data_IF_514739303485
#
_entry.id   IF_514739303485
#
_cell.length_a   1.000
_cell.length_b   1.000
_cell.length_c   1.000
_cell.angle_alpha   90.00
_cell.angle_beta   90.00
_cell.angle_gamma   90.00
#
_symmetry.space_group_name_H-M   'P 1'
#
loop_
_entity.id
_entity.type
_entity.pdbx_description
1 polymer ?
#
# COMPACT_ATOMS: atom_id res chain seq x y z
N UNK A 1 18.96 3.02 -43.08
CA UNK A 1 18.24 1.62 -41.52
C UNK A 1 17.19 2.72 -41.29
N UNK A 2 15.99 2.36 -41.04
CA UNK A 2 15.28 2.63 -39.86
C UNK A 2 15.63 2.28 -38.36
N UNK A 3 16.23 3.15 -37.54
CA UNK A 3 16.12 3.00 -35.47
C UNK A 3 15.11 2.72 -35.42
N UNK A 4 14.55 1.54 -34.59
CA UNK A 4 13.12 1.67 -34.22
C UNK A 4 13.41 2.69 -32.56
N UNK A 5 12.56 3.05 -32.46
CA UNK A 5 12.07 4.04 -31.19
C UNK A 5 12.29 3.15 -29.91
N UNK A 6 12.18 3.22 -28.55
CA UNK A 6 12.39 2.89 -27.73
C UNK A 6 11.13 2.75 -27.24
N UNK A 7 10.26 1.46 -26.92
CA UNK A 7 8.79 1.32 -25.99
C UNK A 7 8.84 2.04 -24.81
N UNK A 8 7.42 2.71 -24.54
CA UNK A 8 7.31 3.23 -23.39
C UNK A 8 7.64 2.95 -21.77
N UNK A 9 7.91 3.03 -20.99
CA UNK A 9 8.19 2.05 -19.52
C UNK A 9 7.13 1.96 -19.28
N UNK A 10 6.97 0.50 -18.56
CA UNK A 10 5.79 0.15 -17.94
C UNK A 10 5.22 1.29 -17.21
N UNK A 11 3.68 1.61 -17.19
CA UNK A 11 3.38 2.22 -16.18
C UNK A 11 2.89 1.99 -14.78
N UNK A 12 3.26 2.77 -13.24
CA UNK A 12 3.16 2.24 -12.18
C UNK A 12 1.67 1.44 -11.71
N UNK A 13 2.08 0.43 -10.66
CA UNK A 13 0.85 -0.31 -10.10
C UNK A 13 0.00 0.66 -9.48
N UNK A 14 -1.47 0.75 -9.41
CA UNK A 14 -2.39 1.39 -9.07
C UNK A 14 -2.03 1.91 -7.46
N UNK A 15 -1.30 0.83 -6.71
CA UNK A 15 -0.97 1.07 -5.08
C UNK A 15 0.19 1.98 -5.44
N UNK A 16 1.12 1.75 -6.11
CA UNK A 16 2.09 2.84 -6.33
C UNK A 16 1.80 4.19 -6.95
N UNK A 17 0.86 4.28 -7.66
CA UNK A 17 -0.09 5.33 -7.96
C UNK A 17 -0.06 6.49 -6.44
N UNK A 18 -1.49 5.40 -6.15
CA UNK A 18 -1.85 6.20 -4.83
C UNK A 18 -1.11 7.03 -3.98
N UNK A 19 0.54 5.72 -3.72
CA UNK A 19 1.36 6.60 -2.85
C UNK A 19 2.17 7.69 -3.21
N UNK A 20 2.46 8.12 -4.28
CA UNK A 20 2.59 9.18 -5.27
C UNK A 20 1.64 10.19 -4.90
N UNK A 21 0.64 9.67 -5.02
CA UNK A 21 -0.79 10.83 -5.34
C UNK A 21 -0.57 11.59 -3.39
N UNK A 22 -0.82 10.34 -2.39
CA UNK A 22 -0.36 10.94 -0.89
C UNK A 22 0.93 11.48 -0.86
N UNK A 23 1.97 11.07 -0.96
CA UNK A 23 2.88 12.16 -1.15
C UNK A 23 3.04 13.37 -1.63
N UNK A 24 2.08 13.69 -2.81
CA UNK A 24 2.26 14.84 -3.69
C UNK A 24 1.35 16.15 -2.55
N UNK A 25 0.42 15.31 -1.91
CA UNK A 25 -0.63 15.75 -1.30
C UNK A 25 0.12 16.09 0.42
N UNK A 26 1.24 15.53 0.70
CA UNK A 26 1.67 15.40 1.88
C UNK A 26 2.50 16.74 1.62
N UNK A 27 3.65 16.75 0.50
CA UNK A 27 4.49 17.63 0.40
C UNK A 27 3.78 19.23 0.12
N UNK A 28 2.61 19.33 -0.92
CA UNK A 28 1.56 20.87 -0.65
C UNK A 28 0.99 21.13 0.82
N UNK A 29 1.32 20.34 1.77
CA UNK A 29 0.49 20.46 3.09
C UNK A 29 1.93 20.43 4.28
N UNK A 30 3.48 20.49 3.60
CA UNK A 30 4.83 20.62 4.45
C UNK A 30 4.88 19.62 4.99
N UNK A 31 4.60 18.39 4.83
CA UNK A 31 4.59 16.97 5.38
C UNK A 31 6.16 16.15 4.59
N UNK A 32 6.62 15.46 5.12
CA UNK A 32 7.86 14.68 4.64
C UNK A 32 6.86 13.54 4.19
N UNK A 33 7.59 13.30 2.96
CA UNK A 33 6.66 12.01 2.22
C UNK A 33 7.20 10.71 2.91
N UNK A 34 6.21 9.86 2.60
CA UNK A 34 6.40 8.53 3.33
C UNK A 34 7.04 7.43 2.18
N UNK A 35 7.41 6.93 3.37
CA UNK A 35 8.23 5.58 2.51
C UNK A 35 7.10 4.12 2.59
N UNK A 36 6.99 3.31 1.49
CA UNK A 36 6.88 2.14 1.49
C UNK A 36 7.37 1.46 2.05
N UNK A 37 6.83 0.11 2.92
CA UNK A 37 7.70 -0.91 3.34
C UNK A 37 6.65 -2.06 2.40
N UNK A 38 8.11 -3.07 2.13
CA UNK A 38 7.18 -4.51 1.92
C UNK A 38 6.42 -4.90 2.71
N UNK A 39 6.46 -5.02 4.19
CA UNK A 39 5.87 -5.87 4.79
C UNK A 39 4.29 -4.96 5.11
N UNK A 40 4.50 -4.01 5.10
CA UNK A 40 3.17 -3.05 5.07
C UNK A 40 2.36 -3.40 4.23
N UNK A 41 3.01 -3.41 2.80
CA UNK A 41 2.11 -3.71 1.40
C UNK A 41 1.68 -4.99 1.51
N UNK A 42 2.64 -5.56 1.89
CA UNK A 42 1.80 -7.38 1.87
C UNK A 42 0.81 -7.37 2.55
N UNK A 43 0.83 -7.11 4.10
CA UNK A 43 -0.40 -6.76 4.85
C UNK A 43 -1.61 -6.16 4.14
N UNK A 44 -1.84 -5.07 3.80
CA UNK A 44 -2.59 -4.28 3.11
C UNK A 44 -3.38 -5.44 2.03
N UNK A 45 -2.43 -5.66 1.36
CA UNK A 45 -3.09 -6.43 -0.25
C UNK A 45 -3.45 -7.62 0.69
N UNK A 46 -2.74 -8.62 1.90
CA UNK A 46 -3.80 -9.37 2.21
C UNK A 46 -5.38 -9.35 2.63
N UNK A 47 -5.33 -7.96 3.50
CA UNK A 47 -6.51 -7.34 3.65
C UNK A 47 -7.59 -7.41 2.96
N UNK A 48 -7.24 -6.71 2.04
CA UNK A 48 -8.11 -6.31 0.49
C UNK A 48 -8.24 -7.68 -0.05
N UNK A 49 -7.95 -8.80 -0.32
CA UNK A 49 -7.63 -10.41 -0.55
C UNK A 49 -9.31 -10.54 0.58
N UNK A 50 -8.85 -10.64 1.76
CA UNK A 50 -9.63 -11.38 2.50
C UNK A 50 -11.17 -10.88 2.33
N UNK A 51 -11.22 -9.38 2.77
CA UNK A 51 -12.74 -8.54 2.11
C UNK A 51 -13.17 -9.23 1.06
N UNK A 52 -12.13 -9.43 -0.41
CA UNK A 52 -12.91 -9.47 -1.49
C UNK A 52 -13.19 -10.88 -1.64
N UNK A 53 -12.85 -11.89 -1.39
CA UNK A 53 -12.82 -13.47 -0.83
C UNK A 53 -14.29 -13.51 0.03
N UNK A 54 -14.53 -13.00 1.41
CA UNK A 54 -15.64 -13.26 2.29
C UNK A 54 -16.77 -12.05 1.78
N UNK A 55 -16.61 -11.35 1.02
CA UNK A 55 -17.37 -10.04 0.77
C UNK A 55 -17.82 -9.66 2.19
N UNK A 56 -16.96 -8.59 2.64
CA UNK A 56 -17.06 -7.78 3.66
C UNK A 56 -16.30 -6.60 3.49
N UNK A 57 -16.57 -5.26 4.09
CA UNK A 57 -16.12 -4.01 4.01
C UNK A 57 -15.69 -3.67 5.44
N UNK A 58 -14.36 -3.81 5.97
CA UNK A 58 -14.12 -3.34 7.51
C UNK A 58 -12.62 -3.51 7.76
N UNK A 59 -12.04 -2.60 8.45
CA UNK A 59 -10.87 -2.25 9.27
C UNK A 59 -9.97 -3.99 9.91
N UNK A 60 -11.74 -4.55 10.81
CA UNK A 60 -11.36 -5.98 11.36
C UNK A 60 -11.58 -6.67 10.53
N UNK A 61 -10.43 -8.03 10.34
CA UNK A 61 -10.23 -8.97 9.37
C UNK A 61 -11.32 -9.76 10.09
N UNK A 62 -11.82 -10.93 8.57
CA UNK A 62 -12.71 -12.14 9.38
C UNK A 62 -12.43 -12.77 10.49
N UNK A 63 -10.74 -12.87 11.14
CA UNK A 63 -10.66 -13.81 12.26
C UNK A 63 -10.13 -12.44 13.11
N UNK A 64 -11.17 -11.38 13.18
CA UNK A 64 -11.21 -10.25 14.70
C UNK A 64 -9.92 -9.71 14.32
N UNK A 65 -8.81 -9.55 13.61
CA UNK A 65 -7.80 -8.75 14.09
C UNK A 65 -7.90 -7.61 13.72
N UNK A 66 -7.32 -6.60 14.19
CA UNK A 66 -7.27 -5.41 13.66
C UNK A 66 -6.29 -5.05 12.91
N UNK A 67 -5.57 -3.62 12.23
CA UNK A 67 -4.76 -3.19 11.45
C UNK A 67 -3.54 -3.21 12.34
N UNK A 68 -3.40 -3.16 13.84
CA UNK A 68 -2.42 -3.21 14.67
C UNK A 68 -1.71 -5.05 14.77
N UNK A 69 -2.58 -5.45 15.14
CA UNK A 69 -2.59 -6.95 15.02
C UNK A 69 -1.71 -7.52 13.73
N UNK A 70 -2.32 -7.33 12.75
CA UNK A 70 -1.55 -7.29 11.48
C UNK A 70 -0.58 -7.20 10.78
N UNK A 71 -0.45 -5.59 11.69
CA UNK A 71 1.14 -5.25 11.21
C UNK A 71 2.17 -5.87 12.78
N UNK A 72 1.65 -6.43 13.60
CA UNK A 72 2.45 -6.62 14.92
C UNK A 72 2.82 -8.32 14.68
N UNK A 73 2.32 -8.83 13.86
CA UNK A 73 2.74 -10.08 13.72
C UNK A 73 3.87 -10.45 12.45
N UNK A 74 4.15 -9.00 11.36
CA UNK A 74 5.27 -8.96 10.66
C UNK A 74 6.62 -8.40 11.19
N UNK A 75 6.25 -8.20 12.42
CA UNK A 75 7.85 -7.66 13.31
C UNK A 75 8.57 -6.23 12.70
N UNK A 76 7.21 -5.67 12.01
CA UNK A 76 7.47 -4.18 11.65
C UNK A 76 7.71 -3.49 13.03
N UNK A 77 8.35 -2.75 13.50
CA UNK A 77 8.61 -1.87 14.75
C UNK A 77 7.19 -0.48 14.40
N UNK A 78 6.87 -0.50 15.39
CA UNK A 78 5.37 0.49 15.68
C UNK A 78 5.29 0.82 16.66
N UNK A 79 4.61 2.29 16.94
CA UNK A 79 4.09 2.67 17.86
C UNK A 79 2.66 3.36 17.73
N UNK A 80 2.00 3.69 16.17
CA UNK A 80 0.68 3.79 15.78
C UNK A 80 0.94 3.58 14.35
N UNK A 81 -0.89 2.74 14.13
CA UNK A 81 -0.77 1.97 12.62
C UNK A 81 -2.22 2.84 12.41
N UNK A 82 -2.80 3.07 11.78
CA UNK A 82 -4.08 3.50 11.13
C UNK A 82 -4.01 3.76 9.28
#
# INVERSE_FOLDING_TARGET
SPSASPAPAPRPGPDARVVTRVNTLRAANGCPELETDPRLTEVAQRHSEDMAARNYFDHTDSSGRGAGDRVGATGYAWSAVG
#
